data_IF_837549262429
#
_entry.id   IF_837549262429
#
_cell.length_a   1.000
_cell.length_b   1.000
_cell.length_c   1.000
_cell.angle_alpha   90.00
_cell.angle_beta   90.00
_cell.angle_gamma   90.00
#
_symmetry.space_group_name_H-M   'P 1'
#
loop_
_entity.id
_entity.type
_entity.pdbx_description
1 polymer ?
#
# COMPACT_ATOMS: atom_id res chain seq x y z
N UNK A 1 8.58 -15.29 20.30
CA UNK A 1 9.07 -13.39 20.88
C UNK A 1 9.77 -13.15 19.85
N UNK A 2 9.31 -12.03 19.09
CA UNK A 2 10.39 -11.50 18.18
C UNK A 2 11.46 -10.36 18.93
N UNK A 3 12.39 -10.78 19.34
CA UNK A 3 13.23 -10.19 20.03
C UNK A 3 13.94 -9.55 19.31
N UNK A 4 13.77 -8.24 18.54
CA UNK A 4 14.90 -7.18 17.81
C UNK A 4 14.41 -6.97 16.39
N UNK A 5 13.09 -6.58 16.14
CA UNK A 5 12.89 -5.86 15.18
C UNK A 5 13.02 -4.68 15.35
N UNK A 6 13.71 -4.04 14.42
CA UNK A 6 13.76 -2.32 14.22
C UNK A 6 12.76 -1.84 13.88
N UNK A 7 12.65 -0.35 14.60
CA UNK A 7 11.48 0.61 13.89
C UNK A 7 11.29 0.75 12.54
N UNK A 8 10.78 -0.11 11.48
CA UNK A 8 10.28 0.09 10.28
C UNK A 8 9.39 1.33 10.10
N UNK A 9 9.66 2.31 9.67
CA UNK A 9 8.62 3.37 9.25
C UNK A 9 8.60 3.23 7.88
N UNK A 10 9.10 3.02 6.86
CA UNK A 10 9.18 3.03 5.46
C UNK A 10 9.53 1.52 4.73
N UNK A 11 8.20 1.31 3.79
CA UNK A 11 8.51 -0.16 3.44
C UNK A 11 8.49 0.33 2.02
N UNK A 12 9.28 -0.30 0.86
CA UNK A 12 9.45 -0.50 -0.64
C UNK A 12 8.46 -1.81 -1.07
N UNK A 13 7.69 -1.44 -1.77
CA UNK A 13 6.98 -2.53 -2.45
C UNK A 13 7.09 -2.60 -3.62
N UNK A 14 8.04 -4.11 -4.11
CA UNK A 14 8.37 -3.98 -5.79
C UNK A 14 7.50 -4.88 -6.49
N UNK A 15 6.95 -4.56 -7.45
CA UNK A 15 5.85 -5.32 -8.24
C UNK A 15 4.22 -4.79 -8.01
N UNK A 16 4.29 -3.75 -8.85
CA UNK A 16 2.70 -2.95 -8.96
C UNK A 16 1.73 -4.12 -9.65
N UNK A 17 1.39 -5.12 -9.41
CA UNK A 17 0.28 -5.83 -9.77
C UNK A 17 -0.39 -5.98 -9.00
N UNK A 18 -1.32 -6.91 -8.79
CA UNK A 18 -2.76 -7.31 -7.95
C UNK A 18 -1.99 -7.19 -6.21
N UNK A 19 -1.07 -8.19 -6.52
CA UNK A 19 -0.01 -8.54 -4.82
C UNK A 19 -0.04 -7.67 -4.31
N UNK A 20 1.43 -6.38 -4.93
CA UNK A 20 2.25 -4.97 -4.56
C UNK A 20 0.84 -3.77 -4.21
N UNK A 21 0.01 -3.99 -5.06
CA UNK A 21 -1.40 -3.58 -4.44
C UNK A 21 -1.88 -3.54 -3.47
N UNK A 22 -2.19 -4.85 -3.06
CA UNK A 22 -2.92 -5.01 -1.94
C UNK A 22 -1.95 -4.91 -0.30
N UNK A 23 -0.66 -5.58 -1.02
CA UNK A 23 0.30 -4.92 -0.13
C UNK A 23 0.45 -3.46 0.67
N UNK A 24 0.59 -2.31 -0.51
CA UNK A 24 0.81 -1.05 -0.24
C UNK A 24 -0.73 -0.81 0.61
N UNK A 25 -1.59 -1.20 -0.04
CA UNK A 25 -3.39 -0.55 0.61
C UNK A 25 -3.13 -1.05 2.82
N UNK A 26 -2.66 -2.36 2.23
CA UNK A 26 -2.32 -2.21 3.93
C UNK A 26 -1.24 -1.66 4.70
N UNK A 27 -0.30 -1.59 4.34
CA UNK A 27 0.95 -1.41 4.76
C UNK A 27 0.48 0.49 5.06
N UNK A 28 0.09 0.92 3.81
CA UNK A 28 -0.60 2.30 3.80
C UNK A 28 -1.61 2.71 5.08
N UNK A 29 -2.26 1.64 5.27
CA UNK A 29 -3.80 2.04 6.55
C UNK A 29 -2.61 1.27 7.38
N UNK A 30 -1.75 0.89 7.86
CA UNK A 30 -0.97 0.69 9.32
C UNK A 30 -0.24 2.12 9.54
N UNK A 31 -0.10 2.86 8.76
CA UNK A 31 0.87 4.30 8.97
C UNK A 31 1.96 4.28 8.19
N UNK A 32 2.31 3.18 7.74
CA UNK A 32 3.92 3.20 7.08
C UNK A 32 3.82 4.00 5.91
N UNK A 33 5.02 4.65 5.75
CA UNK A 33 5.57 4.98 4.51
C UNK A 33 5.49 3.90 3.13
N UNK A 34 5.20 3.95 2.42
CA UNK A 34 5.06 2.76 1.33
C UNK A 34 5.85 4.11 -0.46
N UNK A 35 7.25 3.00 -0.42
CA UNK A 35 7.72 3.72 -1.42
C UNK A 35 7.10 2.24 -2.80
N UNK A 36 6.38 2.58 -4.04
CA UNK A 36 6.04 1.51 -4.83
C UNK A 36 6.51 1.50 -5.97
N UNK A 37 7.29 0.33 -6.29
CA UNK A 37 8.32 0.89 -7.64
C UNK A 37 7.31 -0.76 -8.49
N UNK A 38 7.73 0.10 -9.89
CA UNK A 38 7.53 -1.61 -10.56
C UNK A 38 8.97 -0.77 -12.14
N UNK A 39 8.83 -2.15 -12.94
CA UNK A 39 9.75 -1.94 -14.16
C UNK A 39 9.15 -0.63 -14.65
N UNK A 40 7.91 -1.19 -15.41
CA UNK A 40 6.73 0.30 -16.56
C UNK A 40 6.18 1.13 -15.79
N UNK A 41 6.46 2.50 -16.27
CA UNK A 41 5.50 3.11 -15.99
C UNK A 41 4.20 2.96 -16.15
N UNK A 42 3.35 2.21 -17.05
CA UNK A 42 2.40 2.20 -17.19
C UNK A 42 1.72 1.11 -16.18
N UNK A 43 2.59 0.33 -15.57
CA UNK A 43 2.01 -1.14 -14.65
C UNK A 43 2.30 -0.29 -13.27
N UNK A 44 3.28 0.70 -13.17
CA UNK A 44 2.96 1.66 -11.61
C UNK A 44 1.72 2.39 -11.58
N UNK A 45 1.18 3.06 -13.11
CA UNK A 45 0.51 3.96 -12.94
C UNK A 45 -1.40 2.77 -12.86
N UNK A 46 -1.86 1.70 -13.21
CA UNK A 46 -2.43 0.88 -13.17
C UNK A 46 -2.54 0.51 -11.78
N UNK A 47 -1.45 0.16 -11.06
CA UNK A 47 -0.81 -0.31 -10.03
C UNK A 47 -1.29 1.02 -9.14
N UNK A 48 -1.38 2.02 -9.03
CA UNK A 48 -1.59 3.18 -8.39
C UNK A 48 -3.39 3.67 -8.59
N UNK A 49 -3.81 3.25 -9.44
CA UNK A 49 -5.53 3.93 -9.66
C UNK A 49 -6.12 2.09 -8.68
N UNK A 50 -5.45 1.15 -8.34
CA UNK A 50 -5.60 0.01 -8.20
C UNK A 50 -5.59 0.57 -6.48
N UNK A 51 -4.46 0.53 -5.92
CA UNK A 51 -4.15 1.53 -4.62
C UNK A 51 -5.39 2.31 -4.21
N UNK A 52 -5.43 3.44 -4.90
CA UNK A 52 -6.66 4.36 -4.52
C UNK A 52 -8.35 3.97 -4.38
N UNK A 53 -8.27 3.25 -5.73
CA UNK A 53 -10.01 2.24 -5.96
C UNK A 53 -10.39 1.54 -4.50
N UNK A 54 -8.88 0.63 -4.08
CA UNK A 54 -8.88 0.04 -2.73
C UNK A 54 -9.36 1.11 -1.39
N UNK A 55 -8.25 1.55 -1.15
CA UNK A 55 -8.83 2.98 -0.10
C UNK A 55 -9.82 3.69 -0.34
N UNK A 56 -10.77 4.26 -1.42
CA UNK A 56 -11.63 4.35 -1.31
C UNK A 56 -13.07 3.50 -0.91
N UNK A 57 -12.90 2.06 -1.46
CA UNK A 57 -13.60 1.42 -1.05
C UNK A 57 -13.68 0.91 0.20
N UNK A 58 -12.41 1.02 1.02
CA UNK A 58 -12.41 0.45 2.19
C UNK A 58 -12.96 1.63 3.22
N UNK A 59 -13.05 2.87 2.70
CA UNK A 59 -13.21 4.27 3.27
C UNK A 59 -14.91 3.86 3.23
N UNK A 60 -15.55 3.64 1.96
CA UNK A 60 -16.83 3.97 1.92
C UNK A 60 -17.72 2.55 3.18
N UNK A 61 -17.03 1.25 3.29
CA UNK A 61 -17.35 0.29 3.46
C UNK A 61 -17.22 0.55 5.34
N UNK A 62 -16.56 1.47 5.79
CA UNK A 62 -16.23 1.88 7.16
C UNK A 62 -15.07 1.17 7.58
N UNK A 63 -14.06 0.41 6.95
CA UNK A 63 -12.91 -0.19 7.57
C UNK A 63 -11.89 0.92 7.88
N UNK A 64 -11.45 1.97 6.72
CA UNK A 64 -10.70 2.87 7.23
C UNK A 64 -11.42 4.83 7.75
N UNK A 65 -10.72 5.61 7.90
CA UNK A 65 -11.32 6.88 8.40
C UNK A 65 -10.81 7.53 7.17
N UNK A 66 -11.41 8.74 6.95
CA UNK A 66 -11.28 10.30 6.43
C UNK A 66 -9.58 10.73 5.72
N UNK A 67 -8.70 10.36 6.94
CA UNK A 67 -7.28 10.65 6.62
C UNK A 67 -7.05 10.07 6.20
N UNK A 68 -7.03 9.01 5.31
CA UNK A 68 -6.20 7.88 3.83
C UNK A 68 -6.48 8.28 2.46
#
# INVERSE_FOLDING_TARGET
MFKNMENVRTVSVIGAGIIGAGWTVLLVTKGYKVNFYTEKQETLNKGIEKVKNYLTILREVGIIDKGY
#
